data_IF_302163054174
#
_entry.id   IF_302163054174
#
_cell.length_a   1.000
_cell.length_b   1.000
_cell.length_c   1.000
_cell.angle_alpha   90.00
_cell.angle_beta   90.00
_cell.angle_gamma   90.00
#
_symmetry.space_group_name_H-M   'P 1'
#
loop_
_entity.id
_entity.type
_entity.pdbx_description
1 polymer ?
#
# COMPACT_ATOMS: atom_id res chain seq x y z
N UNK A 1 -15.91 -46.35 -18.25
CA UNK A 1 -14.52 -46.20 -17.79
C UNK A 1 -14.03 -44.75 -18.20
N UNK A 2 -13.79 -44.31 -17.68
CA UNK A 2 -13.04 -43.51 -16.58
C UNK A 2 -11.52 -43.86 -17.00
N UNK A 3 -10.63 -42.96 -16.70
CA UNK A 3 -10.21 -41.47 -15.61
C UNK A 3 -8.52 -40.97 -16.62
N UNK A 4 -8.84 -39.74 -16.12
CA UNK A 4 -7.56 -39.17 -16.09
C UNK A 4 -7.30 -37.56 -16.59
N UNK A 5 -7.20 -36.54 -15.96
CA UNK A 5 -6.47 -36.58 -14.80
C UNK A 5 -6.10 -34.90 -14.16
N UNK A 6 -6.71 -34.10 -13.22
CA UNK A 6 -7.18 -32.86 -12.91
C UNK A 6 -5.50 -32.84 -11.65
N UNK A 7 -4.44 -31.85 -12.27
CA UNK A 7 -3.89 -31.18 -11.19
C UNK A 7 -4.17 -30.34 -10.88
N UNK A 8 -4.68 -30.36 -9.62
CA UNK A 8 -5.42 -28.92 -8.67
C UNK A 8 -3.97 -28.71 -8.24
N UNK A 9 -3.64 -27.37 -8.41
CA UNK A 9 -2.78 -26.55 -7.79
C UNK A 9 -3.83 -25.49 -6.79
N UNK A 10 -3.60 -25.20 -6.00
CA UNK A 10 -4.51 -24.46 -5.02
C UNK A 10 -5.06 -23.42 -5.60
N UNK A 11 -6.56 -23.47 -5.49
CA UNK A 11 -7.50 -22.24 -6.14
C UNK A 11 -6.91 -20.58 -5.03
N UNK A 12 -7.42 -19.74 -6.24
CA UNK A 12 -6.61 -18.10 -5.41
C UNK A 12 -7.67 -18.33 -4.20
N UNK A 13 -8.72 -18.67 -4.01
CA UNK A 13 -9.69 -19.17 -3.05
C UNK A 13 -8.94 -19.25 -1.64
N UNK A 14 -7.91 -19.81 -1.39
CA UNK A 14 -6.94 -20.83 -0.45
C UNK A 14 -6.80 -19.36 0.26
N UNK A 15 -5.78 -18.58 -0.37
CA UNK A 15 -4.61 -17.61 0.09
C UNK A 15 -5.67 -16.47 0.86
N UNK A 16 -7.06 -16.31 0.64
CA UNK A 16 -7.75 -14.80 0.87
C UNK A 16 -8.28 -15.10 2.94
N UNK A 17 -7.97 -16.58 2.72
CA UNK A 17 -8.89 -17.32 4.21
C UNK A 17 -7.73 -17.03 5.20
N UNK A 18 -6.69 -16.28 4.96
CA UNK A 18 -6.07 -16.78 6.67
C UNK A 18 -5.02 -15.13 6.35
N UNK A 19 -5.86 -13.65 6.59
CA UNK A 19 -5.56 -12.62 6.71
C UNK A 19 -6.08 -12.39 8.37
N UNK A 20 -5.08 -11.82 9.06
CA UNK A 20 -5.54 -11.53 10.69
C UNK A 20 -6.97 -10.91 10.16
N UNK A 21 -7.52 -11.48 11.50
CA UNK A 21 -9.16 -10.62 11.17
C UNK A 21 -9.45 -8.89 11.36
N UNK A 22 -9.17 -8.11 10.58
CA UNK A 22 -9.32 -7.27 10.37
C UNK A 22 -10.61 -6.43 11.06
N UNK A 23 -10.66 -6.16 12.37
CA UNK A 23 -12.11 -5.17 12.97
C UNK A 23 -12.60 -4.45 12.18
N UNK A 24 -12.80 -4.76 10.70
CA UNK A 24 -13.54 -3.82 10.05
C UNK A 24 -14.95 -3.22 10.69
N UNK A 25 -15.42 -2.04 10.92
CA UNK A 25 -16.39 -1.87 11.05
C UNK A 25 -17.77 -2.30 10.62
N UNK A 26 -19.21 -3.12 11.44
CA UNK A 26 -19.96 -3.72 10.77
C UNK A 26 -20.27 -4.12 9.26
N UNK A 27 -20.68 -2.19 9.21
CA UNK A 27 -21.33 -2.06 7.87
C UNK A 27 -20.18 -1.80 6.71
N UNK A 28 -18.87 -1.68 6.74
CA UNK A 28 -17.96 -2.10 5.94
C UNK A 28 -17.78 -3.45 5.76
N UNK A 29 -17.34 -4.29 6.59
CA UNK A 29 -17.46 -5.82 6.60
C UNK A 29 -18.82 -6.27 5.63
N UNK A 30 -19.93 -5.76 6.25
CA UNK A 30 -21.44 -6.42 5.33
C UNK A 30 -21.37 -6.22 3.55
N UNK A 31 -21.02 -4.55 3.44
CA UNK A 31 -20.33 -4.07 2.23
C UNK A 31 -19.70 -5.19 0.92
N UNK A 32 -18.23 -5.85 2.15
CA UNK A 32 -17.35 -6.58 1.51
C UNK A 32 -18.33 -8.18 1.41
N UNK A 33 -18.88 -8.28 2.09
CA UNK A 33 -19.51 -9.98 1.80
C UNK A 33 -20.30 -9.90 0.78
N UNK A 34 -21.40 -8.31 0.22
CA UNK A 34 -22.36 -8.51 -0.69
C UNK A 34 -21.85 -8.68 -1.91
N UNK A 35 -20.32 -7.56 -2.46
CA UNK A 35 -19.55 -8.30 -3.73
C UNK A 35 -18.75 -9.67 -3.80
N UNK A 36 -18.62 -9.93 -2.15
CA UNK A 36 -17.78 -11.58 -2.56
C UNK A 36 -18.94 -12.57 -2.88
N UNK A 37 -19.87 -12.26 -2.50
CA UNK A 37 -20.92 -13.23 -3.09
C UNK A 37 -21.77 -12.99 -4.44
N UNK A 38 -21.34 -11.91 -4.66
CA UNK A 38 -22.03 -11.81 -6.68
C UNK A 38 -21.01 -11.71 -7.53
N UNK A 39 -19.30 -11.77 -6.88
CA UNK A 39 -18.11 -12.41 -7.80
C UNK A 39 -17.82 -13.72 -7.90
N UNK A 40 -18.34 -14.39 -7.17
CA UNK A 40 -18.47 -15.62 -7.31
C UNK A 40 -20.04 -16.65 -8.24
N UNK A 41 -20.69 -15.34 -8.76
CA UNK A 41 -21.61 -15.41 -9.93
C UNK A 41 -21.62 -14.86 -11.07
N UNK A 42 -20.94 -13.87 -11.48
CA UNK A 42 -20.41 -13.82 -12.44
C UNK A 42 -19.08 -12.68 -12.69
N UNK A 43 -17.99 -12.55 -13.29
CA UNK A 43 -17.06 -11.50 -13.15
C UNK A 43 -17.74 -10.17 -13.60
N UNK A 44 -18.63 -9.23 -13.55
CA UNK A 44 -18.98 -8.44 -14.13
C UNK A 44 -18.04 -7.22 -13.78
N UNK A 45 -17.83 -6.25 -14.95
CA UNK A 45 -17.35 -4.68 -14.43
C UNK A 45 -17.72 -3.95 -13.59
N UNK A 46 -18.98 -4.15 -12.85
CA UNK A 46 -19.75 -3.07 -12.36
C UNK A 46 -19.07 -3.98 -10.73
N UNK A 47 -19.24 -5.08 -10.36
CA UNK A 47 -18.34 -5.54 -9.58
C UNK A 47 -17.28 -5.14 -9.19
N UNK A 48 -15.82 -4.91 -10.56
CA UNK A 48 -14.91 -3.97 -10.17
C UNK A 48 -14.83 -2.68 -9.65
N UNK A 49 -15.50 -2.23 -9.69
CA UNK A 49 -15.92 -0.95 -9.30
C UNK A 49 -16.24 -0.50 -7.76
N UNK A 50 -16.97 -1.14 -7.73
CA UNK A 50 -17.70 -1.84 -6.10
C UNK A 50 -16.63 -2.19 -5.04
N UNK A 51 -15.80 -3.23 -5.73
CA UNK A 51 -14.60 -3.28 -5.01
C UNK A 51 -14.19 -2.69 -5.02
N UNK A 52 -13.52 -2.14 -5.67
CA UNK A 52 -12.36 -0.66 -6.10
C UNK A 52 -12.72 -0.14 -4.71
N UNK A 53 -14.00 0.58 -4.56
CA UNK A 53 -14.67 1.66 -3.88
C UNK A 53 -14.39 1.01 -2.44
N UNK A 54 -14.84 -0.70 -2.16
CA UNK A 54 -15.17 -0.62 -1.06
C UNK A 54 -13.55 -1.03 -0.64
N UNK A 55 -12.18 -0.86 -1.21
CA UNK A 55 -11.04 -1.33 -1.08
C UNK A 55 -10.02 -0.05 -0.61
N UNK A 56 -11.17 0.94 -1.49
CA UNK A 56 -10.61 2.23 -0.95
C UNK A 56 -10.95 2.86 0.57
N UNK A 57 -12.41 2.75 0.78
CA UNK A 57 -13.16 2.68 2.11
C UNK A 57 -12.41 1.94 3.23
N UNK A 58 -11.88 0.80 2.70
CA UNK A 58 -11.06 -0.09 3.80
C UNK A 58 -9.49 0.52 3.82
N UNK A 59 -9.12 0.99 3.19
CA UNK A 59 -7.76 2.19 3.45
C UNK A 59 -7.88 2.84 4.11
N UNK A 60 -8.51 4.23 3.52
CA UNK A 60 -9.38 5.20 4.63
C UNK A 60 -9.49 4.63 5.76
N UNK A 61 -10.34 3.67 6.16
CA UNK A 61 -10.47 3.45 7.65
C UNK A 61 -9.30 2.93 8.16
N UNK A 62 -8.40 2.08 7.69
CA UNK A 62 -6.92 1.67 8.11
C UNK A 62 -6.17 3.02 8.73
N UNK A 63 -6.12 4.06 7.79
CA UNK A 63 -5.27 4.98 7.94
C UNK A 63 -5.78 5.72 9.01
N UNK A 64 -7.31 5.70 9.35
CA UNK A 64 -7.69 6.74 9.86
C UNK A 64 -7.66 6.30 11.09
N UNK A 65 -7.86 4.93 11.30
CA UNK A 65 -7.47 3.82 12.90
C UNK A 65 -5.53 4.06 13.34
N UNK A 66 -5.07 3.90 12.16
CA UNK A 66 -2.97 4.78 12.33
C UNK A 66 -3.05 6.13 13.13
N UNK A 67 -3.85 7.05 12.49
CA UNK A 67 -4.09 8.86 12.70
C UNK A 67 -4.04 8.75 14.34
N UNK A 68 -5.18 7.86 14.89
CA UNK A 68 -5.93 8.36 15.82
C UNK A 68 -5.76 7.58 16.82
N UNK A 69 -4.52 6.46 16.33
CA UNK A 69 -3.74 6.05 17.41
C UNK A 69 -2.41 6.91 17.40
N UNK A 70 -1.83 7.25 16.72
CA UNK A 70 -0.48 7.84 16.97
C UNK A 70 -1.14 9.46 17.15
N UNK A 71 -2.17 10.08 17.13
CA UNK A 71 -2.87 11.11 17.72
C UNK A 71 -2.72 11.04 19.79
N UNK A 72 -3.29 9.89 19.85
CA UNK A 72 -3.50 9.31 21.36
C UNK A 72 -1.76 8.97 21.92
N UNK A 73 -1.25 8.29 21.12
CA UNK A 73 0.45 8.26 21.83
C UNK A 73 1.16 9.53 21.84
N UNK A 74 0.91 10.59 21.01
CA UNK A 74 1.67 11.74 20.76
C UNK A 74 1.01 12.90 22.05
N UNK A 75 -0.02 12.56 22.14
CA UNK A 75 -0.90 13.05 23.31
C UNK A 75 -0.49 14.75 22.93
N UNK A 76 -1.50 14.78 21.43
CA UNK A 76 -1.31 16.12 20.64
C UNK A 76 -2.60 16.74 20.99
N UNK A 77 -2.97 18.08 21.14
CA UNK A 77 -4.26 18.64 21.02
C UNK A 77 -5.18 18.48 19.80
N UNK A 78 -6.31 19.06 19.71
CA UNK A 78 -6.80 19.26 18.63
C UNK A 78 -6.17 20.02 18.15
N UNK A 79 -6.01 21.06 18.19
CA UNK A 79 -5.05 22.49 17.39
C UNK A 79 -4.29 22.09 17.40
N UNK A 80 -3.27 21.62 17.64
CA UNK A 80 -1.84 21.04 16.75
C UNK A 80 -2.02 20.08 15.83
N UNK A 81 -2.93 19.03 15.85
CA UNK A 81 -3.28 18.21 15.02
C UNK A 81 -3.54 18.19 13.82
N UNK A 82 -4.44 19.63 13.77
CA UNK A 82 -4.48 20.14 12.35
C UNK A 82 -3.11 20.64 11.39
N UNK A 83 -1.97 20.95 12.80
CA UNK A 83 -0.68 21.49 11.74
C UNK A 83 0.19 20.05 11.65
N UNK A 84 -0.09 19.14 12.83
CA UNK A 84 1.04 18.54 12.39
C UNK A 84 0.59 17.16 11.20
N UNK A 85 -0.37 16.74 11.59
CA UNK A 85 -1.28 15.76 10.49
C UNK A 85 -1.23 15.52 9.13
N UNK A 86 -1.18 16.77 8.63
CA UNK A 86 -0.66 17.01 7.00
C UNK A 86 0.75 16.39 6.91
N UNK A 87 1.77 17.01 7.98
CA UNK A 87 2.93 16.29 7.73
C UNK A 87 3.19 15.17 7.88
N UNK A 88 2.48 14.79 9.21
CA UNK A 88 2.52 13.14 9.41
C UNK A 88 2.47 11.92 8.36
N UNK A 89 1.06 12.61 7.77
CA UNK A 89 0.44 12.31 6.57
C UNK A 89 1.50 11.75 5.77
N UNK A 90 2.58 12.91 5.25
CA UNK A 90 3.11 12.76 4.14
C UNK A 90 4.08 11.98 4.67
N UNK A 91 4.66 11.60 5.60
CA UNK A 91 5.69 11.02 5.72
C UNK A 91 5.20 9.20 5.57
N UNK A 92 3.96 9.51 6.81
CA UNK A 92 3.67 8.02 6.75
C UNK A 92 3.06 7.72 5.05
N UNK A 93 2.52 8.07 3.81
CA UNK A 93 2.43 7.42 2.38
C UNK A 93 3.65 7.52 2.17
N UNK A 94 4.78 7.98 2.02
CA UNK A 94 5.91 7.66 1.54
C UNK A 94 6.95 6.46 2.04
N UNK A 95 6.32 6.39 3.60
CA UNK A 95 6.98 4.75 4.18
C UNK A 95 5.99 3.93 3.89
N UNK A 96 4.49 4.21 3.76
CA UNK A 96 3.87 2.85 3.40
C UNK A 96 3.10 3.47 2.07
N UNK A 97 3.87 3.19 0.97
CA UNK A 97 2.92 3.54 0.10
C UNK A 97 1.85 2.63 -0.49
N UNK A 98 0.53 2.92 -0.83
CA UNK A 98 -0.44 1.88 -1.30
C UNK A 98 -0.51 0.98 -1.93
N UNK A 99 -0.36 -0.23 -1.69
CA UNK A 99 -0.62 -1.34 -2.89
C UNK A 99 -2.01 -0.35 -3.71
N UNK A 100 -2.04 -0.57 -4.80
CA UNK A 100 -3.24 -0.19 -5.74
C UNK A 100 -3.76 -1.96 -6.33
N UNK A 101 -4.64 -2.57 -4.92
CA UNK A 101 -5.71 -3.95 -5.12
C UNK A 101 -6.49 -3.47 -6.16
N UNK A 102 -5.95 -4.15 -7.37
CA UNK A 102 -7.06 -4.81 -8.45
C UNK A 102 -6.85 -5.94 -8.90
N UNK A 103 -7.54 -6.66 -9.27
CA UNK A 103 -7.53 -8.39 -10.10
C UNK A 103 -6.74 -8.00 -11.00
N UNK A 104 -5.67 -8.72 -11.56
CA UNK A 104 -4.80 -8.87 -12.37
C UNK A 104 -3.97 -7.14 -13.07
N UNK A 105 -2.28 -7.26 -12.83
CA UNK A 105 -1.49 -6.72 -13.13
C UNK A 105 -2.14 -5.38 -12.51
N UNK A 106 -2.05 -5.35 -11.19
CA UNK A 106 -1.86 -4.13 -10.35
C UNK A 106 -1.02 -3.01 -10.81
N UNK A 107 -1.36 -1.95 -11.83
CA UNK A 107 -0.11 -0.47 -12.05
C UNK A 107 0.63 -0.28 -10.95
N UNK A 108 1.75 0.08 -11.24
CA UNK A 108 2.83 0.69 -10.01
C UNK A 108 2.64 1.54 -9.71
N UNK A 109 2.41 1.62 -8.31
CA UNK A 109 1.88 3.35 -7.48
C UNK A 109 3.03 4.02 -7.39
N UNK A 110 3.96 3.66 -7.59
CA UNK A 110 5.08 4.70 -7.32
C UNK A 110 5.82 4.45 -8.50
N UNK A 111 6.27 5.84 -8.39
CA UNK A 111 7.56 5.68 -9.73
C UNK A 111 8.65 4.83 -9.85
N UNK A 112 9.26 4.40 -8.25
CA UNK A 112 10.06 3.62 -7.81
C UNK A 112 9.32 1.92 -8.20
N UNK A 113 7.99 1.99 -8.19
CA UNK A 113 7.52 0.57 -8.13
C UNK A 113 7.52 0.46 -9.53
N UNK A 114 7.16 1.51 -10.84
CA UNK A 114 7.18 1.07 -12.46
C UNK A 114 8.41 1.00 -12.60
N UNK A 115 10.04 1.57 -12.34
CA UNK A 115 11.04 1.40 -12.79
C UNK A 115 11.55 -0.49 -12.38
N UNK A 116 10.82 -0.39 -10.50
CA UNK A 116 11.04 -2.01 -10.41
C UNK A 116 10.62 -2.98 -11.14
N UNK A 117 9.69 -2.34 -11.51
CA UNK A 117 8.52 -3.43 -13.19
C UNK A 117 9.26 -3.37 -14.06
N UNK A 118 9.39 -1.97 -14.58
CA UNK A 118 10.47 -2.42 -15.87
C UNK A 118 11.76 -3.02 -15.84
N UNK A 119 12.32 -2.88 -14.79
CA UNK A 119 13.72 -3.62 -15.07
C UNK A 119 13.35 -5.26 -14.93
N UNK A 120 12.42 -5.68 -14.23
CA UNK A 120 12.68 -6.99 -13.78
C UNK A 120 12.11 -7.46 -14.76
N UNK A 121 10.61 -6.72 -15.67
CA UNK A 121 11.08 -7.74 -17.06
C UNK A 121 11.60 -7.68 -18.07
N UNK A 122 12.70 -6.54 -18.16
CA UNK A 122 13.60 -6.83 -19.08
C UNK A 122 14.44 -7.78 -18.65
N UNK A 123 14.92 -7.67 -17.48
CA UNK A 123 15.62 -9.22 -16.77
C UNK A 123 15.28 -10.58 -17.28
N UNK A 124 13.67 -10.29 -17.31
CA UNK A 124 13.67 -12.06 -17.87
C UNK A 124 13.21 -12.15 -19.32
N UNK A 125 14.63 -11.90 -20.02
CA UNK A 125 14.52 -11.42 -20.96
C UNK A 125 16.31 -11.79 -21.21
N UNK A 126 16.98 -13.25 -21.34
CA UNK A 126 18.63 -13.34 -21.03
C UNK A 126 18.93 -12.79 -22.16
N UNK A 127 18.74 -12.32 -23.48
CA UNK A 127 19.76 -11.81 -24.13
C UNK A 127 19.13 -10.16 -24.15
N UNK A 128 18.41 -9.97 -23.13
CA UNK A 128 18.29 -8.39 -22.90
C UNK A 128 20.20 -7.49 -23.49
N UNK A 129 19.60 -6.33 -24.28
CA UNK A 129 21.25 -5.81 -24.43
C UNK A 129 21.68 -5.16 -23.52
N UNK A 130 22.83 -5.14 -22.92
CA UNK A 130 23.79 -4.59 -21.84
C UNK A 130 23.24 -3.12 -21.50
N UNK A 131 22.78 -2.54 -22.70
CA UNK A 131 22.93 -0.98 -22.53
C UNK A 131 21.33 -0.67 -22.25
N UNK A 132 20.44 -1.61 -22.74
CA UNK A 132 18.77 -1.48 -21.83
C UNK A 132 18.56 -1.76 -20.35
N UNK A 133 19.75 -2.53 -19.61
CA UNK A 133 19.85 -2.90 -18.57
C UNK A 133 20.36 -1.91 -17.67
N UNK A 134 21.48 -1.71 -18.10
CA UNK A 134 21.88 0.09 -17.71
C UNK A 134 21.25 1.05 -17.74
N UNK A 135 20.82 1.31 -18.98
CA UNK A 135 19.01 2.16 -18.69
C UNK A 135 18.34 2.69 -17.85
N UNK A 136 17.59 1.14 -17.43
CA UNK A 136 16.75 0.72 -16.58
C UNK A 136 16.96 0.41 -14.90
N UNK A 137 18.31 -0.03 -15.23
CA UNK A 137 18.91 0.39 -13.87
C UNK A 137 19.41 1.60 -13.30
N UNK A 138 19.81 2.31 -14.16
CA UNK A 138 19.99 3.55 -13.81
C UNK A 138 18.78 4.61 -13.05
N UNK A 139 17.59 4.43 -14.18
CA UNK A 139 16.60 5.07 -13.62
C UNK A 139 15.33 4.36 -12.62
N UNK A 140 15.80 3.16 -12.28
CA UNK A 140 15.22 2.67 -10.88
C UNK A 140 16.29 3.09 -9.90
N UNK A 141 17.57 3.53 -9.85
CA UNK A 141 18.66 4.04 -8.70
C UNK A 141 18.04 5.09 -8.65
N UNK A 142 17.67 6.04 -10.01
CA UNK A 142 16.84 7.72 -9.53
C UNK A 142 16.03 7.71 -9.09
N UNK A 143 15.31 7.16 -9.04
CA UNK A 143 13.72 6.84 -8.81
C UNK A 143 13.71 6.07 -6.96
N UNK A 144 15.01 5.87 -6.36
CA UNK A 144 15.01 5.34 -5.10
C UNK A 144 15.89 6.93 -4.89
N UNK A 145 16.58 7.30 -5.39
CA UNK A 145 17.16 8.63 -4.59
C UNK A 145 16.52 10.06 -4.56
N UNK A 146 14.94 9.82 -5.44
CA UNK A 146 14.14 10.45 -5.55
C UNK A 146 13.11 10.87 -4.17
N UNK A 147 12.75 9.49 -4.27
CA UNK A 147 11.65 9.41 -2.77
C UNK A 147 12.61 9.12 -1.70
N UNK A 148 13.95 8.90 -1.25
CA UNK A 148 14.49 9.34 -0.09
C UNK A 148 14.79 10.41 0.24
N UNK A 149 15.21 11.23 -0.79
CA UNK A 149 15.26 12.88 -1.15
C UNK A 149 13.92 13.46 -0.78
N UNK A 150 12.69 12.79 -1.37
CA UNK A 150 11.31 13.05 -0.63
C UNK A 150 10.97 13.01 1.25
N UNK A 151 11.52 11.56 1.18
CA UNK A 151 11.32 11.18 2.96
C UNK A 151 11.66 12.04 3.85
N UNK A 152 12.99 12.34 3.65
CA UNK A 152 14.55 13.10 4.64
C UNK A 152 13.79 14.64 4.14
N UNK A 153 13.32 15.31 3.67
CA UNK A 153 12.65 16.56 4.09
C UNK A 153 11.18 16.10 4.53
N UNK A 154 10.32 15.44 4.00
CA UNK A 154 9.15 15.34 4.86
C UNK A 154 9.75 14.97 6.52
N UNK A 155 10.23 14.35 6.87
CA UNK A 155 11.10 13.97 8.12
C UNK A 155 11.01 15.08 8.77
N UNK A 156 12.18 15.84 8.33
CA UNK A 156 12.65 17.23 8.59
C UNK A 156 11.73 18.27 8.97
N UNK A 157 10.37 18.65 7.68
CA UNK A 157 9.59 19.34 8.52
C UNK A 157 8.53 18.37 8.69
N UNK A 158 8.01 17.58 9.60
CA UNK A 158 7.57 16.73 10.27
C UNK A 158 8.23 17.17 12.12
N UNK A 159 9.79 17.29 12.12
CA UNK A 159 10.51 17.57 13.53
C UNK A 159 10.12 18.71 13.46
N UNK A 160 10.17 19.98 12.48
CA UNK A 160 10.20 21.39 13.19
C UNK A 160 8.93 21.53 13.83
N UNK A 161 7.86 20.29 14.12
CA UNK A 161 5.90 20.44 14.42
C UNK A 161 6.39 20.08 16.03
N UNK A 162 7.21 18.87 15.98
CA UNK A 162 7.18 18.14 17.15
C UNK A 162 7.89 18.67 18.16
N UNK A 163 7.65 17.97 19.43
CA UNK A 163 8.43 17.97 20.81
C UNK A 163 9.76 16.64 20.64
N UNK A 164 10.57 16.76 21.28
CA UNK A 164 11.67 15.97 21.76
C UNK A 164 10.76 14.16 22.11
N UNK A 165 9.84 14.09 22.75
CA UNK A 165 9.04 13.50 23.12
C UNK A 165 8.30 12.69 22.12
N UNK A 166 7.52 13.39 21.19
CA UNK A 166 6.58 13.01 20.43
C UNK A 166 7.49 12.47 19.39
N UNK A 167 8.81 12.99 19.06
CA UNK A 167 9.83 12.78 17.98
C UNK A 167 10.21 11.10 18.30
N UNK A 168 10.58 11.16 19.73
CA UNK A 168 10.80 9.30 20.36
C UNK A 168 9.81 8.58 19.76
N UNK A 169 8.33 9.04 19.69
CA UNK A 169 7.39 8.20 19.76
C UNK A 169 7.32 7.63 18.32
N UNK A 170 7.66 8.67 17.07
CA UNK A 170 7.46 8.38 15.82
C UNK A 170 8.62 8.15 15.66
N UNK A 171 9.98 7.80 16.11
CA UNK A 171 10.86 7.07 15.72
C UNK A 171 10.34 5.47 15.98
N UNK A 172 10.23 5.40 17.25
CA UNK A 172 9.53 3.99 17.70
C UNK A 172 8.24 3.46 16.92
N UNK A 173 7.62 4.08 15.98
CA UNK A 173 6.37 3.56 14.87
C UNK A 173 7.39 3.79 13.17
N UNK A 174 8.73 3.92 13.60
CA UNK A 174 8.99 3.79 12.09
C UNK A 174 9.22 5.04 10.60
N UNK A 175 8.13 5.90 11.72
CA UNK A 175 7.61 7.23 10.74
C UNK A 175 8.99 8.31 10.61
N UNK A 176 10.33 8.21 11.65
CA UNK A 176 11.45 8.99 12.04
C UNK A 176 11.97 8.54 11.80
N UNK A 177 13.84 8.67 12.35
CA UNK A 177 14.78 8.06 12.11
C UNK A 177 15.50 8.65 13.44
#
# INVERSE_FOLDING_TARGET
>A
MAILGLVSGPTFAEAVNKGPALNLPRKLGERIEKPKAFSEQSPDTNSMVEWQAILKEQMAWQQQRVFENLRRQLRISDEEWTVIKPRLQAVYDLVHPQPQMGPGNARPTTEIEQRSRDLRELLRDEKAPADQIKAKLTAYRAAREKTAQELIRARQSLRLLVTLRQEAVLVLNGLLD
#
